data_IF_028514374318
#
_entry.id   IF_028514374318
#
_cell.length_a   1.000
_cell.length_b   1.000
_cell.length_c   1.000
_cell.angle_alpha   90.00
_cell.angle_beta   90.00
_cell.angle_gamma   90.00
#
_symmetry.space_group_name_H-M   'P 1'
#
loop_
_entity.id
_entity.type
_entity.pdbx_description
1 polymer ?
#
# COMPACT_ATOMS: atom_id res chain seq x y z
N UNK A 1 58.58 -12.92 -9.55
CA UNK A 1 57.54 -11.60 -9.24
C UNK A 1 56.38 -12.39 -9.71
N UNK A 2 55.49 -13.10 -9.07
CA UNK A 2 54.33 -13.71 -9.42
C UNK A 2 53.21 -12.95 -9.03
N UNK A 3 52.26 -12.78 -10.42
CA UNK A 3 51.26 -11.41 -9.71
C UNK A 3 50.00 -12.90 -9.89
N UNK A 4 49.83 -12.59 -8.41
CA UNK A 4 48.45 -13.62 -7.91
C UNK A 4 47.38 -12.62 -8.77
N UNK A 5 46.87 -13.60 -9.22
CA UNK A 5 45.11 -12.83 -9.90
C UNK A 5 44.08 -14.11 -8.99
N UNK A 6 44.31 -12.85 -8.14
CA UNK A 6 43.08 -12.74 -7.22
C UNK A 6 41.71 -12.87 -8.07
N UNK A 7 41.02 -13.92 -8.08
CA UNK A 7 39.85 -14.28 -8.83
C UNK A 7 38.55 -13.33 -8.01
N UNK A 8 37.84 -12.48 -8.72
CA UNK A 8 37.15 -11.69 -8.10
C UNK A 8 35.84 -12.69 -8.04
N UNK A 9 35.11 -13.00 -6.76
CA UNK A 9 34.28 -13.58 -6.10
C UNK A 9 33.13 -13.55 -7.44
N UNK A 10 32.29 -14.01 -8.20
CA UNK A 10 31.09 -14.06 -9.38
C UNK A 10 29.66 -13.54 -8.53
N UNK A 11 29.45 -12.48 -8.09
CA UNK A 11 28.28 -12.23 -7.74
C UNK A 11 27.27 -13.32 -7.44
N UNK A 12 26.52 -13.62 -6.46
CA UNK A 12 25.34 -14.00 -6.36
C UNK A 12 24.52 -14.24 -7.46
N UNK A 13 23.90 -15.48 -8.59
CA UNK A 13 23.15 -15.33 -9.38
C UNK A 13 21.72 -15.17 -8.77
N UNK A 14 21.08 -13.76 -9.18
CA UNK A 14 19.75 -13.76 -9.21
C UNK A 14 18.89 -14.92 -8.77
N UNK A 15 17.94 -14.62 -7.91
CA UNK A 15 17.18 -15.91 -6.94
C UNK A 15 16.26 -16.24 -8.76
N UNK A 16 16.06 -15.26 -9.01
CA UNK A 16 14.80 -15.96 -10.64
C UNK A 16 16.06 -17.33 -11.58
N UNK A 17 17.06 -16.87 -11.73
CA UNK A 17 17.72 -17.33 -12.26
C UNK A 17 18.09 -18.57 -11.72
N UNK A 18 18.21 -18.81 -10.74
CA UNK A 18 18.43 -19.58 -9.38
C UNK A 18 17.61 -20.67 -9.54
N UNK A 19 16.21 -19.98 -9.05
CA UNK A 19 15.23 -21.20 -9.06
C UNK A 19 13.91 -21.01 -9.99
N UNK A 20 13.86 -21.43 -11.33
CA UNK A 20 12.67 -21.28 -12.47
C UNK A 20 11.40 -21.48 -11.72
N UNK A 21 10.94 -22.21 -10.55
CA UNK A 21 9.92 -22.49 -10.12
C UNK A 21 9.30 -21.49 -9.08
N UNK A 22 10.21 -20.41 -9.05
CA UNK A 22 9.61 -19.36 -8.51
C UNK A 22 8.37 -18.60 -8.89
N UNK A 23 8.84 -18.48 -10.56
CA UNK A 23 7.53 -17.66 -11.27
C UNK A 23 6.42 -18.70 -11.21
N UNK A 24 6.36 -19.86 -11.54
CA UNK A 24 5.46 -20.67 -11.35
C UNK A 24 4.50 -21.07 -10.57
N UNK A 25 5.47 -20.77 -8.56
CA UNK A 25 4.52 -20.45 -7.79
C UNK A 25 3.95 -19.10 -7.35
N UNK A 26 4.53 -18.14 -7.77
CA UNK A 26 4.10 -17.08 -8.00
C UNK A 26 2.41 -16.98 -8.66
N UNK A 27 2.76 -16.99 -9.77
CA UNK A 27 2.13 -16.99 -11.30
C UNK A 27 0.38 -17.93 -10.46
N UNK A 28 0.77 -19.29 -10.06
CA UNK A 28 -0.07 -20.50 -9.79
C UNK A 28 -0.51 -19.66 -8.24
N UNK A 29 -0.38 -18.63 -7.26
CA UNK A 29 -1.06 -18.59 -6.21
C UNK A 29 -1.90 -17.13 -6.58
N UNK A 30 -1.56 -16.34 -7.68
CA UNK A 30 -2.07 -15.44 -8.07
C UNK A 30 -3.26 -15.61 -8.90
N UNK A 31 -2.72 -17.00 -9.50
CA UNK A 31 -4.09 -17.37 -10.87
C UNK A 31 -5.19 -18.09 -9.76
N UNK A 32 -4.52 -18.76 -8.36
CA UNK A 32 -5.73 -18.78 -7.57
C UNK A 32 -6.77 -17.61 -6.90
N UNK A 33 -6.60 -16.95 -6.67
CA UNK A 33 -7.00 -15.17 -6.37
C UNK A 33 -5.98 -14.83 -5.18
N UNK A 34 -5.02 -15.34 -4.57
CA UNK A 34 -4.18 -14.41 -3.71
C UNK A 34 -3.83 -13.25 -3.75
N UNK A 35 -3.39 -12.51 -3.18
CA UNK A 35 -2.89 -11.07 -3.13
C UNK A 35 -1.06 -11.54 -3.15
N UNK A 36 -0.36 -10.51 -3.84
CA UNK A 36 1.15 -10.66 -4.19
C UNK A 36 1.89 -10.77 -3.11
N UNK A 37 1.28 -9.88 -1.88
CA UNK A 37 2.25 -10.67 -0.46
C UNK A 37 2.41 -12.22 -0.47
N UNK A 38 1.10 -12.95 -0.45
CA UNK A 38 1.11 -14.40 -0.10
C UNK A 38 1.69 -15.03 -0.95
N UNK A 39 1.72 -14.52 -2.66
CA UNK A 39 2.31 -15.61 -3.20
C UNK A 39 3.81 -15.34 -3.03
N UNK A 40 4.10 -14.20 -2.86
CA UNK A 40 5.60 -14.02 -2.48
C UNK A 40 6.11 -15.09 -1.70
N UNK A 41 5.15 -14.82 -0.62
CA UNK A 41 5.76 -15.61 0.71
C UNK A 41 5.73 -17.12 0.29
N UNK A 42 4.61 -17.57 -0.29
CA UNK A 42 4.76 -18.92 -0.98
C UNK A 42 5.92 -19.47 -1.93
N UNK A 43 6.09 -18.43 -2.33
CA UNK A 43 7.44 -18.85 -3.18
C UNK A 43 8.73 -18.61 -2.95
N UNK A 44 8.75 -17.95 -1.32
CA UNK A 44 10.29 -18.01 -0.81
C UNK A 44 10.89 -16.66 -1.14
N UNK A 45 10.12 -15.74 -1.76
CA UNK A 45 10.79 -14.21 -1.65
C UNK A 45 10.32 -13.16 -1.15
N UNK A 46 11.06 -12.25 -0.80
CA UNK A 46 10.40 -11.16 -0.44
C UNK A 46 9.51 -10.33 -1.51
N UNK A 47 8.53 -9.98 -0.53
CA UNK A 47 7.63 -9.22 -2.02
C UNK A 47 8.05 -7.73 -2.49
N UNK A 48 9.18 -7.29 -2.11
CA UNK A 48 9.70 -5.98 -2.32
C UNK A 48 10.54 -6.17 -3.27
N UNK A 49 11.04 -7.90 -3.78
CA UNK A 49 11.79 -8.41 -4.65
C UNK A 49 11.00 -8.77 -5.96
N UNK A 50 9.64 -9.19 -5.62
CA UNK A 50 8.85 -9.54 -6.99
C UNK A 50 8.29 -8.42 -7.42
N UNK A 51 7.89 -6.65 -6.94
CA UNK A 51 7.93 -5.51 -7.35
C UNK A 51 9.10 -4.48 -8.39
N UNK A 52 10.23 -5.32 -7.48
CA UNK A 52 11.43 -4.60 -8.31
C UNK A 52 11.42 -5.67 -9.52
N UNK A 53 11.34 -6.90 -9.75
CA UNK A 53 11.52 -7.67 -10.95
C UNK A 53 10.02 -7.12 -12.13
N UNK A 54 8.63 -6.55 -11.46
CA UNK A 54 7.83 -6.33 -12.29
C UNK A 54 8.09 -5.22 -12.88
N UNK A 55 8.48 -4.33 -11.91
CA UNK A 55 9.14 -2.66 -12.68
C UNK A 55 9.89 -2.63 -13.58
N UNK A 56 11.24 -3.84 -13.26
CA UNK A 56 12.06 -3.86 -14.49
C UNK A 56 11.61 -4.28 -15.97
N UNK A 57 11.01 -5.13 -15.20
CA UNK A 57 10.31 -6.04 -16.92
C UNK A 57 8.86 -4.82 -17.58
N UNK A 58 8.08 -4.25 -16.60
CA UNK A 58 7.39 -3.60 -17.39
C UNK A 58 8.02 -2.17 -17.71
N UNK A 59 9.02 -1.56 -17.26
CA UNK A 59 9.94 -0.70 -17.53
C UNK A 59 10.83 -1.42 -19.57
N UNK A 60 11.13 -2.75 -19.45
CA UNK A 60 11.42 -3.50 -20.60
C UNK A 60 10.26 -3.23 -21.60
N UNK A 61 9.44 -3.17 -21.38
CA UNK A 61 8.28 -3.78 -21.96
C UNK A 61 7.44 -1.99 -22.88
N UNK A 62 7.88 -1.46 -22.19
CA UNK A 62 7.35 -0.02 -22.73
C UNK A 62 8.58 0.51 -23.07
N UNK A 63 9.81 0.34 -23.39
CA UNK A 63 10.63 0.23 -24.07
C UNK A 63 10.48 -0.57 -25.30
N UNK A 64 10.53 -1.62 -25.20
CA UNK A 64 9.90 -1.93 -26.51
C UNK A 64 8.75 -2.15 -27.52
N UNK A 65 7.48 -1.70 -26.88
CA UNK A 65 6.61 -0.90 -27.49
C UNK A 65 6.86 0.45 -28.23
N UNK A 66 7.88 1.24 -27.43
CA UNK A 66 8.80 1.99 -28.48
C UNK A 66 9.56 2.06 -29.36
N UNK A 67 9.51 1.18 -29.87
CA UNK A 67 10.54 0.35 -30.83
C UNK A 67 11.90 0.24 -30.53
N UNK A 68 12.51 0.27 -29.71
CA UNK A 68 14.15 -0.25 -29.11
C UNK A 68 14.03 -1.57 -29.09
N UNK A 69 15.56 -1.71 -29.26
CA UNK A 69 16.28 -2.59 -29.32
C UNK A 69 15.67 -3.69 -28.24
N UNK A 70 15.23 -4.82 -28.15
CA UNK A 70 15.09 -5.84 -26.67
C UNK A 70 16.54 -6.24 -26.07
N UNK A 71 16.68 -5.75 -24.73
CA UNK A 71 17.24 -6.73 -23.95
C UNK A 71 16.78 -8.11 -23.07
N UNK A 72 17.55 -8.97 -24.13
CA UNK A 72 17.12 -10.18 -23.92
C UNK A 72 17.64 -11.04 -22.59
N UNK A 73 18.32 -10.06 -21.20
CA UNK A 73 18.87 -10.21 -20.15
C UNK A 73 17.15 -10.16 -19.39
N UNK A 74 16.53 -8.85 -19.33
CA UNK A 74 15.37 -9.21 -19.08
C UNK A 74 13.84 -9.96 -19.59
N UNK A 75 14.12 -10.86 -20.29
CA UNK A 75 13.65 -11.54 -21.14
C UNK A 75 12.61 -12.20 -20.05
N UNK A 76 13.65 -12.98 -19.11
CA UNK A 76 12.35 -13.70 -18.10
C UNK A 76 11.37 -12.29 -17.21
N UNK A 77 11.83 -11.41 -16.91
CA UNK A 77 11.06 -10.26 -16.46
C UNK A 77 9.73 -9.63 -17.22
N UNK A 78 10.00 -9.58 -18.35
CA UNK A 78 9.01 -9.26 -18.87
C UNK A 78 8.12 -10.94 -19.21
N UNK A 79 8.12 -12.25 -19.31
CA UNK A 79 7.34 -13.39 -18.97
C UNK A 79 6.87 -13.37 -17.86
N UNK A 80 7.45 -12.59 -16.83
CA UNK A 80 6.87 -12.59 -15.53
C UNK A 80 5.80 -11.83 -15.61
N UNK A 81 6.10 -10.69 -15.67
CA UNK A 81 4.92 -9.32 -16.07
C UNK A 81 3.75 -10.36 -16.38
N UNK A 82 4.03 -10.32 -17.90
CA UNK A 82 2.67 -11.30 -18.70
C UNK A 82 2.29 -12.21 -17.73
N UNK A 83 2.62 -13.12 -17.26
CA UNK A 83 2.33 -14.37 -16.28
C UNK A 83 1.33 -13.64 -15.55
N UNK A 84 1.77 -12.77 -14.57
CA UNK A 84 1.21 -12.08 -13.73
C UNK A 84 -0.04 -11.24 -13.82
N UNK A 85 0.23 -10.71 -15.13
CA UNK A 85 -1.06 -10.01 -15.69
C UNK A 85 -2.29 -11.01 -15.98
N UNK A 86 -1.86 -11.63 -16.78
CA UNK A 86 -3.00 -12.87 -17.16
C UNK A 86 -3.33 -13.89 -15.36
N UNK A 87 -2.84 -14.31 -15.24
CA UNK A 87 -3.07 -15.02 -14.26
C UNK A 87 -3.75 -14.20 -12.82
N UNK A 88 -3.63 -12.62 -12.53
CA UNK A 88 -4.76 -11.87 -12.06
C UNK A 88 -6.02 -11.66 -12.66
N UNK A 89 -5.99 -11.31 -14.04
CA UNK A 89 -7.42 -11.50 -14.76
C UNK A 89 -7.98 -12.92 -15.03
N UNK A 90 -7.14 -14.25 -15.03
CA UNK A 90 -7.75 -15.51 -14.42
C UNK A 90 -8.22 -16.11 -13.73
N UNK A 91 -8.14 -15.20 -12.44
CA UNK A 91 -8.44 -15.10 -11.38
C UNK A 91 -9.72 -14.46 -11.15
N UNK A 92 -10.12 -13.36 -11.44
CA UNK A 92 -11.39 -12.53 -11.43
C UNK A 92 -12.35 -12.93 -12.24
N UNK A 93 -11.96 -13.63 -13.09
CA UNK A 93 -13.20 -14.35 -14.40
C UNK A 93 -13.50 -15.98 -13.99
N UNK A 94 -12.89 -16.17 -13.46
CA UNK A 94 -13.03 -17.43 -12.38
C UNK A 94 -14.14 -17.17 -11.58
N UNK A 95 -13.80 -15.93 -10.60
CA UNK A 95 -14.74 -15.28 -9.34
C UNK A 95 -15.52 -15.26 -9.51
N UNK A 96 -15.65 -14.66 -11.29
CA UNK A 96 -16.86 -13.83 -12.05
C UNK A 96 -17.92 -14.89 -12.12
N UNK A 97 -17.32 -15.93 -12.75
CA UNK A 97 -18.01 -17.37 -13.20
C UNK A 97 -18.68 -18.02 -11.72
N UNK A 98 -18.18 -18.03 -10.67
CA UNK A 98 -19.16 -18.79 -9.68
C UNK A 98 -19.61 -18.30 -8.89
N UNK A 99 -20.09 -16.20 -8.99
CA UNK A 99 -20.95 -15.67 -8.66
C UNK A 99 -21.87 -15.71 -9.51
N UNK A 100 -21.47 -15.66 -10.76
CA UNK A 100 -22.98 -15.82 -11.83
C UNK A 100 -23.65 -17.56 -12.02
N UNK A 101 -22.96 -18.63 -11.51
CA UNK A 101 -23.37 -19.76 -11.56
C UNK A 101 -24.33 -19.89 -9.62
N UNK A 102 -23.94 -19.03 -8.99
CA UNK A 102 -24.20 -19.13 -7.86
C UNK A 102 -25.61 -18.30 -7.83
N UNK A 103 -25.92 -17.46 -8.22
CA UNK A 103 -26.96 -16.71 -8.98
C UNK A 103 -28.41 -17.89 -9.81
N UNK A 104 -27.37 -17.86 -11.17
CA UNK A 104 -28.48 -19.25 -11.98
C UNK A 104 -29.05 -20.26 -11.03
N UNK A 105 -28.34 -20.62 -9.55
CA UNK A 105 -28.65 -21.73 -8.76
C UNK A 105 -29.49 -21.20 -7.87
N UNK A 106 -29.95 -20.19 -7.59
CA UNK A 106 -31.10 -19.36 -7.19
C UNK A 106 -31.09 -19.00 -5.92
N UNK A 107 -28.97 -18.46 -5.67
CA UNK A 107 -29.05 -17.34 -4.70
C UNK A 107 -28.79 -16.01 -5.61
N UNK A 108 -30.19 -15.53 -5.20
CA UNK A 108 -29.94 -14.03 -5.76
C UNK A 108 -29.23 -13.21 -5.19
N UNK A 109 -29.17 -13.40 -3.63
CA UNK A 109 -27.57 -12.63 -3.22
C UNK A 109 -26.60 -12.43 -3.77
N UNK A 110 -25.91 -13.31 -4.88
CA UNK A 110 -24.65 -13.14 -5.41
C UNK A 110 -25.13 -12.20 -6.67
N UNK A 111 -26.43 -12.21 -7.25
CA UNK A 111 -26.69 -11.38 -8.42
C UNK A 111 -26.80 -9.77 -7.58
N UNK A 112 -27.40 -9.45 -6.61
CA UNK A 112 -27.41 -8.41 -6.05
C UNK A 112 -26.00 -7.99 -5.23
N UNK A 113 -25.15 -8.51 -5.16
CA UNK A 113 -23.84 -8.20 -4.75
C UNK A 113 -22.84 -7.82 -5.98
N UNK A 114 -23.41 -8.21 -6.96
CA UNK A 114 -22.37 -8.43 -8.45
C UNK A 114 -23.18 -6.74 -8.85
N UNK A 115 -24.43 -6.69 -8.82
CA UNK A 115 -24.64 -5.25 -9.20
C UNK A 115 -24.35 -4.37 -8.18
N UNK A 116 -24.30 -4.33 -6.96
CA UNK A 116 -23.90 -3.13 -6.38
C UNK A 116 -22.30 -2.80 -6.43
N UNK A 117 -21.22 -4.03 -6.74
CA UNK A 117 -20.40 -3.56 -7.05
C UNK A 117 -19.74 -3.15 -8.63
N UNK A 118 -20.39 -3.70 -9.46
CA UNK A 118 -20.45 -2.70 -10.98
C UNK A 118 -21.39 -2.08 -11.02
N UNK A 119 -22.61 -1.37 -10.49
CA UNK A 119 -23.27 -0.18 -10.94
C UNK A 119 -23.60 -0.24 -9.43
N UNK A 120 -22.99 0.85 -8.74
CA UNK A 120 -22.68 1.13 -7.88
C UNK A 120 -23.54 2.46 -7.75
N UNK A 121 -23.97 3.28 -8.93
CA UNK A 121 -24.69 4.27 -9.04
C UNK A 121 -26.09 4.27 -9.12
N UNK A 122 -26.34 2.60 -9.66
CA UNK A 122 -27.91 2.25 -9.29
C UNK A 122 -28.16 1.40 -8.52
N UNK A 123 -27.67 0.44 -8.15
CA UNK A 123 -27.87 -0.89 -7.11
C UNK A 123 -26.95 -0.58 -5.93
N UNK A 124 -25.72 0.36 -5.42
CA UNK A 124 -25.74 0.94 -4.29
C UNK A 124 -25.83 1.19 -3.15
N UNK A 125 -25.41 0.82 -2.31
CA UNK A 125 -26.22 1.47 -1.07
C UNK A 125 -25.84 2.10 -0.58
N UNK A 126 -27.20 3.79 -0.26
CA UNK A 126 -26.97 4.79 -0.26
C UNK A 126 -26.98 4.72 1.26
N UNK A 127 -25.80 5.43 2.09
CA UNK A 127 -25.90 5.64 3.70
C UNK A 127 -25.72 7.45 3.60
N UNK A 128 -27.20 7.31 4.07
CA UNK A 128 -27.31 9.07 4.40
C UNK A 128 -26.82 9.49 5.78
N UNK A 129 -25.99 10.04 5.82
CA UNK A 129 -25.80 10.51 6.76
C UNK A 129 -26.07 12.03 7.48
N UNK A 130 -27.12 12.23 8.81
CA UNK A 130 -27.91 13.10 8.50
C UNK A 130 -27.96 13.39 10.16
N UNK A 131 -28.09 14.76 10.08
CA UNK A 131 -27.42 15.46 11.58
C UNK A 131 -29.00 14.93 12.32
N UNK A 132 -29.24 15.42 13.38
CA UNK A 132 -29.95 15.44 14.40
C UNK A 132 -31.54 15.66 14.05
N UNK A 133 -32.70 15.17 14.16
CA UNK A 133 -33.78 15.95 13.67
C UNK A 133 -33.78 15.26 12.16
N UNK A 134 -32.66 14.60 11.16
CA UNK A 134 -32.94 14.41 9.98
C UNK A 134 -32.48 15.13 9.20
N UNK A 135 -31.73 16.39 10.16
CA UNK A 135 -31.33 17.94 8.99
C UNK A 135 -29.85 17.28 8.55
N UNK A 136 -29.26 18.35 8.23
CA UNK A 136 -27.87 18.61 7.57
C UNK A 136 -26.62 18.29 8.85
N UNK A 137 -25.97 17.44 8.62
CA UNK A 137 -24.68 17.88 9.24
C UNK A 137 -23.94 18.86 9.69
N UNK A 138 -24.37 19.56 10.43
CA UNK A 138 -23.48 20.57 11.13
C UNK A 138 -22.37 20.26 11.93
N UNK A 139 -21.37 20.40 11.17
CA UNK A 139 -19.64 20.33 11.36
C UNK A 139 -19.31 21.80 12.23
N UNK A 140 -19.60 22.00 13.64
CA UNK A 140 -18.78 23.12 14.22
C UNK A 140 -17.41 22.88 14.16
N UNK A 141 -16.71 23.60 12.93
CA UNK A 141 -15.42 24.36 13.32
C UNK A 141 -15.20 25.08 14.02
N UNK A 142 -14.88 24.84 15.41
CA UNK A 142 -14.90 26.14 15.84
C UNK A 142 -13.43 26.75 15.52
N UNK A 143 -12.73 27.88 16.09
CA UNK A 143 -11.85 28.66 15.50
C UNK A 143 -10.37 27.91 16.50
N UNK A 144 -10.52 27.83 17.82
CA UNK A 144 -9.95 26.87 18.88
C UNK A 144 -9.55 25.44 18.19
N UNK A 145 -10.19 25.06 17.50
CA UNK A 145 -9.82 23.66 16.90
C UNK A 145 -8.94 23.72 15.75
N UNK A 146 -9.35 24.76 15.01
CA UNK A 146 -8.62 25.14 13.69
C UNK A 146 -6.95 25.42 14.20
N UNK A 147 -7.23 26.34 15.24
CA UNK A 147 -5.72 26.97 15.54
C UNK A 147 -5.17 25.97 16.08
N UNK A 148 -5.39 25.08 16.76
CA UNK A 148 -4.76 23.87 17.50
C UNK A 148 -4.41 22.56 16.89
N UNK A 149 -5.05 22.29 15.66
CA UNK A 149 -5.13 21.23 14.51
C UNK A 149 -3.72 22.24 13.55
N UNK A 150 -3.90 23.68 13.35
CA UNK A 150 -2.52 24.54 12.68
C UNK A 150 -1.32 24.15 13.13
N UNK A 151 -1.48 24.39 14.65
CA UNK A 151 -0.38 24.60 15.85
C UNK A 151 -0.12 22.84 15.40
N UNK A 152 -0.40 21.99 15.61
CA UNK A 152 0.05 20.42 15.93
C UNK A 152 1.08 20.32 14.34
N UNK A 153 -0.06 20.97 12.84
CA UNK A 153 0.71 20.37 11.75
C UNK A 153 2.32 21.19 11.48
N UNK A 154 2.11 22.73 12.10
CA UNK A 154 3.44 23.94 12.30
C UNK A 154 4.52 22.87 13.37
N UNK A 155 4.31 22.53 14.30
CA UNK A 155 5.10 21.72 15.38
C UNK A 155 5.91 20.72 14.60
N UNK A 156 4.76 19.79 13.94
CA UNK A 156 5.04 18.80 13.07
C UNK A 156 6.16 18.64 11.83
N UNK A 157 5.93 19.77 11.25
CA UNK A 157 6.95 20.61 10.21
C UNK A 157 8.03 21.50 11.02
N UNK A 158 8.63 21.55 12.03
CA UNK A 158 9.35 22.32 12.64
C UNK A 158 9.10 23.77 12.41
N UNK A 159 8.11 24.25 12.20
CA UNK A 159 7.80 25.42 11.62
C UNK A 159 7.94 26.39 13.13
N UNK A 160 7.10 25.97 13.98
CA UNK A 160 7.28 26.23 15.58
C UNK A 160 8.20 25.39 16.26
N UNK A 161 8.22 25.70 17.65
CA UNK A 161 8.82 25.05 18.68
C UNK A 161 7.40 24.60 19.59
N UNK A 162 7.51 23.55 20.22
CA UNK A 162 6.62 23.08 20.86
C UNK A 162 6.42 24.17 22.29
N UNK A 163 5.11 24.47 22.32
CA UNK A 163 4.92 25.32 23.52
C UNK A 163 5.28 24.59 24.89
N UNK A 164 6.55 25.38 25.25
CA UNK A 164 7.11 25.68 26.83
C UNK A 164 5.87 25.54 27.85
N UNK A 165 5.80 24.88 28.17
CA UNK A 165 4.82 24.49 30.23
C UNK A 165 5.40 26.25 30.47
N UNK A 166 4.89 26.89 30.23
CA UNK A 166 5.04 28.06 31.62
C UNK A 166 4.97 27.81 32.91
N UNK A 167 6.03 27.05 33.21
CA UNK A 167 5.75 26.74 34.73
C UNK A 167 5.44 27.88 35.78
N UNK A 168 4.17 28.47 35.69
CA UNK A 168 4.02 29.60 36.65
C UNK A 168 5.13 29.59 38.36
N UNK A 169 6.03 30.14 38.29
CA UNK A 169 6.53 30.02 39.73
C UNK A 169 6.18 31.33 40.65
N UNK A 170 4.84 31.10 40.95
CA UNK A 170 4.21 31.53 41.90
C UNK A 170 3.72 30.38 42.46
N UNK A 171 4.08 29.59 42.84
CA UNK A 171 3.69 28.77 44.15
C UNK A 171 4.63 29.98 45.28
N UNK A 172 2.76 30.61 45.76
CA UNK A 172 3.34 31.68 47.22
C UNK A 172 3.54 30.31 48.44
N UNK A 173 4.10 29.74 49.07
CA UNK A 173 4.32 29.16 50.38
C UNK A 173 3.17 29.53 51.21
N UNK A 174 1.72 28.67 51.76
CA UNK A 174 0.75 29.17 52.72
C UNK A 174 1.73 29.85 54.23
N UNK A 175 2.50 29.81 53.98
CA UNK A 175 3.44 30.47 55.76
C UNK A 175 3.78 31.93 55.20
N UNK A 176 3.37 32.81 54.10
CA UNK A 176 3.11 33.94 54.25
C UNK A 176 4.67 35.03 54.64
N UNK A 177 6.04 34.30 54.60
CA UNK A 177 7.50 34.71 55.23
C UNK A 177 7.63 35.34 53.77
N UNK A 178 8.27 36.21 53.60
CA UNK A 178 8.87 37.38 52.20
C UNK A 178 10.45 36.95 52.50
N UNK A 179 11.26 36.15 51.99
CA UNK A 179 12.30 36.30 52.34
C UNK A 179 13.47 37.08 51.01
N UNK A 180 13.37 38.26 51.74
CA UNK A 180 14.30 39.62 50.94
C UNK A 180 16.09 38.97 50.74
N UNK A 181 16.08 38.43 49.52
CA UNK A 181 17.43 37.75 49.12
C UNK A 181 17.89 39.31 48.48
N UNK A 182 18.55 39.84 48.90
CA UNK A 182 19.86 40.99 48.40
C UNK A 182 20.69 39.83 47.62
N UNK A 183 21.48 40.47 46.86
CA UNK A 183 22.75 40.92 46.41
C UNK A 183 22.80 39.80 45.05
#
# INVERSE_FOLDING_TARGET
MTTDNVAVPKGRKPKLVADPEIITKIVNALRAGNYMEHAADYAGVHVSTVYRWLEKGNAELERREQGFKPDKKLDQLCDLCEAVKKAKGEAVVRAMALIQNAASSGTWQASAWFLERTQPNFFGRKTEIVGEGGGPLRVEVTVEALEAKLTQVMTHMGVIDEPREIIDATATDEDGDIAEVIS
#
